data_IF_386349456904
#
_entry.id   IF_386349456904
#
_cell.length_a   1.000
_cell.length_b   1.000
_cell.length_c   1.000
_cell.angle_alpha   90.00
_cell.angle_beta   90.00
_cell.angle_gamma   90.00
#
_symmetry.space_group_name_H-M   'P 1'
#
loop_
_entity.id
_entity.type
_entity.pdbx_description
1 polymer ?
#
# COMPACT_ATOMS: atom_id res chain seq x y z
N UNK A 1 -6.38 -18.09 22.81
CA UNK A 1 -5.29 -18.99 23.51
C UNK A 1 -4.80 -19.31 22.23
N UNK A 2 -4.92 -19.79 21.31
CA UNK A 2 -5.15 -20.73 20.34
C UNK A 2 -3.99 -19.82 19.26
N UNK A 3 -4.50 -18.38 18.83
CA UNK A 3 -3.84 -17.21 18.09
C UNK A 3 -2.41 -16.89 18.77
N UNK A 4 -1.98 -16.53 20.05
CA UNK A 4 -1.09 -16.32 20.60
C UNK A 4 0.20 -17.42 20.00
N UNK A 5 -0.46 -18.99 20.49
CA UNK A 5 0.37 -19.79 19.98
C UNK A 5 1.08 -19.88 18.49
N UNK A 6 -0.24 -19.97 17.78
CA UNK A 6 0.75 -19.71 16.42
C UNK A 6 1.61 -18.65 15.96
N UNK A 7 1.08 -17.14 16.53
CA UNK A 7 2.20 -16.12 16.13
C UNK A 7 3.30 -16.30 16.95
N UNK A 8 2.92 -16.82 17.98
CA UNK A 8 4.91 -17.53 18.53
C UNK A 8 5.56 -18.82 17.96
N UNK A 9 4.88 -19.57 17.04
CA UNK A 9 5.37 -20.40 16.48
C UNK A 9 6.05 -20.22 15.34
N UNK A 10 5.08 -19.01 14.29
CA UNK A 10 5.81 -18.38 13.20
C UNK A 10 7.07 -17.69 13.78
N UNK A 11 7.09 -16.82 14.74
CA UNK A 11 8.33 -15.97 15.39
C UNK A 11 9.62 -17.16 15.57
N UNK A 12 8.85 -18.30 16.29
CA UNK A 12 10.15 -18.93 16.90
C UNK A 12 10.72 -20.04 15.49
N UNK A 13 9.75 -19.91 14.10
CA UNK A 13 10.46 -21.03 12.99
C UNK A 13 11.29 -19.46 12.16
N UNK A 14 10.72 -18.54 12.46
CA UNK A 14 11.94 -17.68 11.75
C UNK A 14 13.18 -17.90 12.20
N UNK A 15 13.42 -17.89 13.86
CA UNK A 15 14.24 -18.14 14.53
C UNK A 15 15.68 -19.06 13.89
N UNK A 16 15.02 -20.04 13.27
CA UNK A 16 15.75 -22.08 13.17
C UNK A 16 16.11 -21.79 12.02
N UNK A 17 15.74 -20.48 10.97
CA UNK A 17 16.24 -20.14 9.46
C UNK A 17 17.99 -20.06 9.85
N UNK A 18 18.57 -21.41 9.99
CA UNK A 18 20.46 -21.00 9.76
C UNK A 18 20.30 -20.79 8.34
N UNK A 19 19.92 -19.76 7.98
CA UNK A 19 20.94 -18.75 6.10
C UNK A 19 21.60 -18.18 6.28
N UNK A 20 22.79 -18.42 5.72
CA UNK A 20 23.70 -17.07 5.36
C UNK A 20 23.26 -16.26 4.80
N UNK A 21 22.16 -15.65 4.43
CA UNK A 21 22.17 -14.51 4.06
C UNK A 21 21.52 -13.21 5.10
N UNK A 22 22.17 -11.87 4.70
CA UNK A 22 21.62 -11.26 6.13
C UNK A 22 20.04 -10.59 6.01
N UNK A 23 19.39 -11.13 6.87
CA UNK A 23 18.26 -9.87 6.66
C UNK A 23 18.23 -8.52 6.71
N UNK A 24 16.98 -8.20 5.94
CA UNK A 24 17.41 -7.02 5.82
C UNK A 24 15.82 -6.11 6.80
N UNK A 25 16.65 -5.14 7.51
CA UNK A 25 15.82 -4.70 8.28
C UNK A 25 16.04 -2.93 8.04
N UNK A 26 14.70 -2.38 8.15
CA UNK A 26 14.84 -0.41 7.37
C UNK A 26 13.99 -0.15 8.38
N UNK A 27 14.05 1.17 8.68
CA UNK A 27 12.83 1.74 9.27
C UNK A 27 12.74 3.45 8.38
N UNK A 28 11.71 4.21 8.17
CA UNK A 28 11.39 5.49 7.49
C UNK A 28 10.84 6.12 8.75
N UNK A 29 11.41 7.22 9.18
CA UNK A 29 10.27 8.26 9.68
C UNK A 29 10.13 9.61 9.11
N UNK A 30 8.93 9.97 9.13
CA UNK A 30 8.75 11.42 8.44
C UNK A 30 7.80 11.96 9.74
N UNK A 31 8.17 13.48 9.48
CA UNK A 31 7.00 14.22 10.60
C UNK A 31 7.35 15.48 9.63
N UNK A 32 5.75 15.88 10.08
CA UNK A 32 5.09 17.10 9.34
C UNK A 32 4.90 18.27 10.42
N UNK A 33 4.77 18.97 10.08
CA UNK A 33 4.72 20.36 11.23
C UNK A 33 3.58 20.91 10.05
N UNK A 34 2.15 21.23 10.59
CA UNK A 34 1.20 21.45 9.65
C UNK A 34 0.38 23.37 10.50
N UNK A 35 0.70 23.92 10.04
CA UNK A 35 -0.13 25.52 10.29
C UNK A 35 -1.44 26.12 9.75
N UNK A 36 -2.29 26.19 10.11
CA UNK A 36 -3.32 26.92 9.31
C UNK A 36 -3.18 28.65 9.57
N UNK A 37 -2.05 29.32 9.33
CA UNK A 37 -1.52 30.58 8.87
C UNK A 37 -2.38 31.30 10.22
N UNK A 38 -2.75 31.03 10.89
CA UNK A 38 -3.77 31.37 12.39
C UNK A 38 -3.31 30.58 13.28
N UNK A 39 -4.50 29.83 14.21
CA UNK A 39 -4.68 29.47 15.64
C UNK A 39 -4.03 27.50 15.96
N UNK A 40 -4.39 26.91 14.50
CA UNK A 40 -4.25 25.63 14.55
C UNK A 40 -2.90 25.16 13.80
N UNK A 41 -2.84 23.81 14.85
CA UNK A 41 -1.28 23.36 14.07
C UNK A 41 -1.44 21.76 14.46
N UNK A 42 -0.85 20.82 13.43
CA UNK A 42 -0.62 19.44 13.68
C UNK A 42 0.52 19.16 13.80
N UNK A 43 1.01 18.29 14.05
CA UNK A 43 2.08 17.44 14.00
C UNK A 43 1.76 16.07 13.59
N UNK A 44 1.97 15.67 12.75
CA UNK A 44 1.72 14.48 12.38
C UNK A 44 3.23 13.49 12.04
N UNK A 45 3.24 12.30 12.59
CA UNK A 45 4.61 11.39 12.53
C UNK A 45 4.10 9.97 11.71
N UNK A 46 4.80 9.60 10.94
CA UNK A 46 4.45 8.09 10.55
C UNK A 46 5.96 7.31 10.66
N UNK A 47 5.69 6.48 11.29
CA UNK A 47 7.28 5.45 11.43
C UNK A 47 6.55 4.39 10.45
N UNK A 48 7.56 3.89 9.29
CA UNK A 48 7.44 2.24 8.65
C UNK A 48 8.52 1.35 9.32
N UNK A 49 8.70 0.61 9.42
CA UNK A 49 9.28 -0.35 9.94
C UNK A 49 8.99 -1.69 8.64
N UNK A 50 9.76 -2.00 8.30
CA UNK A 50 10.12 -3.20 7.35
C UNK A 50 10.90 -3.93 7.49
N UNK A 51 10.63 -5.42 7.11
CA UNK A 51 11.62 -6.45 7.07
C UNK A 51 12.28 -7.22 6.15
N UNK A 52 13.15 -7.53 5.61
CA UNK A 52 13.00 -9.10 4.20
C UNK A 52 14.03 -9.84 4.57
N UNK A 53 13.39 -10.63 4.52
CA UNK A 53 14.29 -11.88 4.37
C UNK A 53 14.33 -13.29 3.24
N UNK A 54 15.91 -13.19 3.18
CA UNK A 54 16.18 -13.79 2.00
C UNK A 54 15.84 -15.56 2.03
N UNK A 55 15.33 -16.10 1.14
CA UNK A 55 14.83 -17.33 1.29
C UNK A 55 15.66 -18.05 0.52
N UNK A 56 16.22 -19.54 0.15
CA UNK A 56 17.08 -20.70 -0.24
C UNK A 56 18.03 -19.32 -1.24
N UNK A 57 18.53 -18.85 -2.54
CA UNK A 57 19.56 -18.68 -2.50
C UNK A 57 19.49 -17.28 -3.57
N UNK A 58 18.45 -16.34 -2.46
CA UNK A 58 18.37 -14.96 -2.54
C UNK A 58 17.79 -14.65 -4.02
N UNK A 59 16.86 -15.09 -4.45
CA UNK A 59 15.81 -15.28 -5.84
C UNK A 59 14.44 -14.43 -4.84
N UNK A 60 14.16 -15.19 -4.10
CA UNK A 60 13.02 -15.45 -2.85
C UNK A 60 13.13 -14.43 -1.87
N UNK A 61 11.79 -13.95 -1.23
CA UNK A 61 12.39 -13.74 -0.17
C UNK A 61 10.44 -13.22 0.58
N UNK A 62 11.03 -13.31 1.91
CA UNK A 62 9.38 -13.01 3.05
C UNK A 62 9.59 -11.98 3.34
N UNK A 63 9.02 -10.63 2.72
CA UNK A 63 8.41 -9.47 3.21
C UNK A 63 7.81 -8.84 4.24
N UNK A 64 7.57 -8.33 4.67
CA UNK A 64 7.02 -7.70 5.65
C UNK A 64 7.43 -6.45 6.05
N UNK A 65 6.06 -5.00 6.22
CA UNK A 65 6.01 -3.87 6.69
C UNK A 65 4.96 -3.74 7.26
N UNK A 66 5.18 -2.75 8.53
CA UNK A 66 4.28 -2.24 9.44
C UNK A 66 4.44 -0.52 9.06
N UNK A 67 3.09 0.19 9.51
CA UNK A 67 2.82 1.62 9.57
C UNK A 67 2.27 2.08 10.96
N UNK A 68 3.08 3.23 11.12
CA UNK A 68 2.45 3.73 12.67
C UNK A 68 2.30 5.12 11.56
N UNK A 69 0.83 5.95 12.45
CA UNK A 69 0.81 7.11 12.33
C UNK A 69 0.23 7.60 13.39
N UNK A 70 0.75 8.94 14.09
CA UNK A 70 0.10 9.69 15.14
C UNK A 70 0.14 11.38 14.86
N UNK A 71 -0.75 11.87 14.78
CA UNK A 71 -1.14 12.96 14.69
C UNK A 71 -1.62 13.59 16.35
N UNK A 72 -1.44 14.83 16.04
CA UNK A 72 -2.33 15.90 17.46
C UNK A 72 -3.13 16.36 17.04
N UNK A 73 -3.29 16.68 16.44
CA UNK A 73 -5.12 17.22 15.86
C UNK A 73 -5.80 16.49 14.49
N UNK A 74 -7.18 16.52 13.61
CA UNK A 74 -7.36 16.36 12.95
C UNK A 74 -6.84 17.51 12.01
N UNK A 75 -7.17 17.04 10.66
CA UNK A 75 -6.58 17.62 9.13
C UNK A 75 -7.30 19.32 9.27
N UNK A 76 -6.22 20.19 9.43
CA UNK A 76 -6.51 21.49 9.87
C UNK A 76 -6.49 22.47 8.38
N UNK A 77 -5.55 21.54 7.12
CA UNK A 77 -5.47 21.98 6.44
C UNK A 77 -6.94 21.63 5.89
N UNK A 78 -7.97 21.92 5.08
CA UNK A 78 -8.65 21.64 3.68
C UNK A 78 -8.06 22.30 2.50
N UNK A 79 -7.82 21.20 1.50
CA UNK A 79 -7.59 21.43 0.10
C UNK A 79 -8.20 20.05 -0.91
N UNK A 80 -8.11 20.50 -2.10
CA UNK A 80 -9.16 19.40 -2.95
C UNK A 80 -7.89 18.03 -3.16
N UNK A 81 -6.69 18.18 -2.82
CA UNK A 81 -5.77 16.89 -3.10
C UNK A 81 -5.02 16.57 -1.99
N UNK A 82 -5.40 16.96 -0.87
CA UNK A 82 -5.14 16.28 0.43
C UNK A 82 -3.75 16.89 0.83
N UNK A 83 -3.53 17.85 1.44
CA UNK A 83 -2.62 18.53 1.96
C UNK A 83 -1.09 17.47 2.03
N UNK A 84 -1.25 16.66 2.92
CA UNK A 84 -0.41 15.65 3.20
C UNK A 84 -0.84 14.42 2.73
N UNK A 85 0.50 13.46 2.22
CA UNK A 85 0.10 12.44 2.21
C UNK A 85 0.26 11.17 3.34
N UNK A 86 0.21 11.53 4.25
CA UNK A 86 1.03 10.51 5.41
C UNK A 86 -0.06 11.27 6.65
N UNK A 87 -0.91 12.38 6.64
CA UNK A 87 -1.98 12.55 7.46
C UNK A 87 -3.17 11.75 7.66
N UNK A 88 -3.39 11.19 8.59
CA UNK A 88 -4.21 9.73 8.64
C UNK A 88 -4.56 9.53 10.01
N UNK A 89 -5.38 9.05 10.39
CA UNK A 89 -6.18 8.69 11.68
C UNK A 89 -4.40 8.07 12.45
N UNK A 90 -4.67 7.78 13.87
CA UNK A 90 -4.01 7.50 14.91
C UNK A 90 -4.07 5.87 14.41
N UNK A 91 -3.20 5.41 13.96
CA UNK A 91 -2.66 3.84 14.18
C UNK A 91 -1.80 3.64 14.54
N UNK A 92 -1.35 2.38 15.91
CA UNK A 92 -0.85 2.05 16.01
C UNK A 92 0.21 1.40 15.61
N UNK A 93 -0.08 -0.09 14.27
CA UNK A 93 0.33 -0.53 13.60
C UNK A 93 -0.80 -1.46 12.57
N UNK A 94 -0.73 -0.76 11.38
CA UNK A 94 -1.15 -1.07 10.32
C UNK A 94 -0.07 -2.12 9.89
N UNK A 95 -0.94 -3.48 9.29
CA UNK A 95 -0.32 -3.98 7.84
C UNK A 95 -0.26 -3.51 6.89
N UNK A 96 1.48 -2.71 6.31
CA UNK A 96 1.48 -2.50 5.31
C UNK A 96 1.63 -3.25 4.03
N UNK A 97 2.95 -4.51 4.75
CA UNK A 97 3.39 -5.25 3.61
C UNK A 97 3.56 -6.40 4.28
N UNK A 98 3.16 -8.07 4.07
CA UNK A 98 3.40 -8.64 4.11
C UNK A 98 2.93 -10.25 3.33
N UNK A 99 4.29 -10.78 2.76
CA UNK A 99 4.19 -11.38 1.25
C UNK A 99 5.37 -12.37 1.08
N UNK A 100 5.11 -13.22 -0.15
CA UNK A 100 6.52 -13.72 -0.67
C UNK A 100 6.93 -12.74 -1.77
N UNK A 101 8.15 -12.69 -2.46
CA UNK A 101 8.58 -12.26 -3.23
C UNK A 101 9.74 -13.21 -3.93
N UNK A 102 9.05 -13.05 -5.39
CA UNK A 102 10.42 -13.97 -6.21
C UNK A 102 10.76 -12.54 -7.05
N UNK A 103 12.06 -12.80 -7.26
CA UNK A 103 12.70 -11.83 -8.35
C UNK A 103 13.76 -13.08 -9.42
N UNK A 104 13.51 -12.42 -10.60
CA UNK A 104 13.94 -12.88 -11.79
C UNK A 104 14.91 -11.40 -12.43
N UNK A 105 15.43 -11.95 -13.34
CA UNK A 105 16.66 -10.70 -13.99
C UNK A 105 15.81 -9.66 -14.85
N UNK A 106 14.53 -10.00 -15.03
CA UNK A 106 13.84 -8.80 -15.57
C UNK A 106 12.35 -8.19 -15.15
N UNK A 107 12.32 -8.64 -13.76
CA UNK A 107 11.07 -8.33 -13.02
C UNK A 107 11.09 -8.80 -11.92
N UNK A 108 9.65 -9.32 -11.10
CA UNK A 108 9.34 -9.67 -9.80
C UNK A 108 8.17 -9.75 -10.03
N UNK A 109 7.67 -10.72 -9.05
CA UNK A 109 6.37 -11.65 -9.01
C UNK A 109 6.08 -11.37 -7.02
N UNK A 110 5.00 -10.70 -6.29
CA UNK A 110 4.49 -10.28 -4.91
C UNK A 110 3.40 -11.00 -5.02
N UNK A 111 3.24 -11.83 -4.12
CA UNK A 111 2.11 -12.63 -3.28
C UNK A 111 1.49 -12.19 -2.04
N UNK A 112 0.33 -11.43 -1.64
CA UNK A 112 0.39 -11.22 -0.60
C UNK A 112 -0.19 -9.77 0.25
N UNK A 113 -0.27 -9.56 1.09
CA UNK A 113 -0.90 -8.30 1.54
C UNK A 113 0.00 -7.21 1.31
N UNK A 114 -0.60 -5.77 0.74
CA UNK A 114 0.12 -4.51 0.51
C UNK A 114 -0.71 -3.82 -0.16
N UNK A 115 -0.74 -2.38 -0.11
CA UNK A 115 -1.16 -1.42 -0.93
C UNK A 115 -0.89 -1.22 -2.03
N UNK A 116 -1.69 -0.54 -3.36
CA UNK A 116 -1.66 -0.51 -4.29
C UNK A 116 -0.62 0.91 -5.08
N UNK A 117 -0.72 1.55 -4.04
CA UNK A 117 0.25 2.40 -4.47
C UNK A 117 1.47 3.10 -4.83
N UNK A 118 2.15 1.68 -3.96
CA UNK A 118 3.70 1.86 -4.31
C UNK A 118 4.13 1.58 -5.83
N UNK A 119 3.07 0.97 -6.20
CA UNK A 119 3.53 0.54 -7.54
C UNK A 119 3.25 0.64 -9.02
N UNK A 120 2.62 1.71 -8.85
CA UNK A 120 1.54 2.38 -9.90
C UNK A 120 1.69 3.79 -9.74
N UNK A 121 1.90 4.28 -11.23
CA UNK A 121 2.14 5.86 -11.41
C UNK A 121 3.22 6.51 -10.58
N UNK A 122 3.98 5.95 -10.46
CA UNK A 122 4.83 5.97 -9.02
C UNK A 122 6.23 6.72 -9.67
N UNK A 123 7.39 8.06 -9.71
CA UNK A 123 8.71 8.44 -10.02
C UNK A 123 9.43 9.01 -8.91
N UNK A 124 10.75 8.86 -8.86
CA UNK A 124 11.03 9.15 -8.44
C UNK A 124 11.18 10.99 -7.78
N UNK A 125 10.62 11.86 -8.83
CA UNK A 125 9.87 12.81 -8.87
C UNK A 125 8.78 13.56 -7.83
N UNK A 126 7.67 12.63 -8.32
CA UNK A 126 6.94 12.36 -7.65
C UNK A 126 6.75 11.89 -6.06
N UNK A 127 7.71 11.35 -6.21
CA UNK A 127 8.18 10.56 -4.40
C UNK A 127 8.95 12.14 -3.59
N UNK A 128 9.16 13.65 -3.89
CA UNK A 128 9.44 14.24 -3.54
C UNK A 128 8.54 15.15 -3.15
N UNK A 129 7.10 15.08 -3.30
CA UNK A 129 5.96 15.99 -2.88
C UNK A 129 5.00 15.36 -1.92
N UNK A 130 4.74 15.84 -1.34
CA UNK A 130 4.27 15.76 0.25
C UNK A 130 2.72 15.65 -0.16
N UNK A 131 1.83 16.27 -1.39
CA UNK A 131 0.72 16.03 -1.37
C UNK A 131 0.37 14.42 -1.25
N UNK A 132 -1.54 14.38 -1.54
CA UNK A 132 -1.94 12.39 -1.89
C UNK A 132 -1.52 12.38 -3.43
N UNK A 133 -1.38 13.64 -4.22
CA UNK A 133 -1.33 13.04 -5.51
C UNK A 133 -0.02 11.95 -5.90
N UNK A 134 0.97 11.54 -4.86
CA UNK A 134 1.50 10.67 -5.42
C UNK A 134 1.30 9.41 -5.38
N UNK A 135 1.44 8.50 -6.32
CA UNK A 135 1.55 6.82 -7.03
C UNK A 135 -0.13 7.27 -7.34
N UNK A 136 -1.12 6.08 -7.27
CA UNK A 136 -1.84 5.82 -8.21
C UNK A 136 -2.96 7.34 -7.75
N UNK A 137 -3.84 7.69 -8.91
CA UNK A 137 -4.25 8.60 -9.27
C UNK A 137 -5.75 9.10 -8.76
N UNK A 138 -5.76 10.16 -8.01
CA UNK A 138 -6.49 10.44 -6.80
C UNK A 138 -8.02 10.59 -7.70
N UNK A 139 -8.16 10.09 -8.29
CA UNK A 139 -9.46 9.88 -9.89
C UNK A 139 -10.06 7.75 -9.19
N UNK A 140 -9.07 7.65 -9.08
CA UNK A 140 -8.75 5.99 -8.94
C UNK A 140 -9.14 5.83 -7.38
N UNK A 141 -8.08 6.21 -6.67
CA UNK A 141 -8.36 6.08 -5.42
C UNK A 141 -9.20 7.16 -4.72
N UNK A 142 -10.12 7.66 -4.81
CA UNK A 142 -11.63 7.89 -4.31
C UNK A 142 -12.94 7.89 -5.59
N UNK A 143 -12.58 6.87 -6.32
CA UNK A 143 -13.61 6.79 -6.79
C UNK A 143 -14.21 4.87 -6.65
N UNK A 144 -12.96 4.05 -5.84
CA UNK A 144 -13.14 2.84 -5.29
C UNK A 144 -12.31 2.57 -3.90
N UNK A 145 -13.27 1.84 -3.10
CA UNK A 145 -12.54 1.46 -1.64
C UNK A 145 -11.20 0.63 -1.93
N UNK A 146 -10.22 0.64 -2.63
CA UNK A 146 -9.47 -0.21 -2.83
C UNK A 146 -8.52 -0.23 -1.90
N UNK A 147 -7.40 -0.86 -1.89
CA UNK A 147 -6.21 -1.33 -0.92
C UNK A 147 -5.08 0.08 -1.07
N UNK A 148 -5.54 1.26 -1.07
CA UNK A 148 -4.84 2.48 -0.97
C UNK A 148 -4.61 3.20 0.31
N UNK A 149 -3.66 3.19 1.05
CA UNK A 149 -2.84 4.21 1.70
C UNK A 149 -3.73 4.64 2.82
N UNK A 150 -3.85 4.28 4.09
CA UNK A 150 -3.06 3.43 4.92
C UNK A 150 -3.72 2.08 4.61
N UNK A 151 -4.25 1.95 3.96
CA UNK A 151 -5.09 0.59 3.67
C UNK A 151 -4.51 -0.37 2.77
N UNK A 152 -4.66 -1.87 3.03
CA UNK A 152 -4.01 -2.81 2.52
C UNK A 152 -5.02 -3.98 2.13
N UNK A 153 -4.74 -4.90 1.30
CA UNK A 153 -5.16 -5.90 0.96
C UNK A 153 -5.01 -6.62 0.31
N UNK A 154 -5.51 -8.14 0.32
CA UNK A 154 -4.60 -9.06 -0.74
C UNK A 154 -4.44 -8.67 -2.27
N UNK A 155 -3.15 -9.04 -2.86
CA UNK A 155 -2.68 -8.60 -4.06
C UNK A 155 -1.81 -9.70 -4.33
N UNK A 156 -2.11 -10.10 -6.17
CA UNK A 156 -0.73 -10.79 -6.78
C UNK A 156 -0.30 -9.65 -7.58
N UNK A 157 0.86 -9.45 -7.89
CA UNK A 157 1.47 -8.36 -8.12
C UNK A 157 2.37 -9.00 -9.52
N UNK A 158 3.05 -8.13 -10.11
CA UNK A 158 4.01 -8.71 -11.12
C UNK A 158 4.53 -7.79 -12.14
N UNK A 159 5.92 -7.97 -12.08
CA UNK A 159 6.60 -6.39 -13.62
C UNK A 159 7.05 -7.64 -14.27
N UNK A 160 7.62 -6.84 -15.31
CA UNK A 160 8.54 -7.63 -16.11
C UNK A 160 8.54 -6.28 -16.96
N UNK A 161 10.33 -5.75 -17.43
CA UNK A 161 10.94 -4.94 -18.10
C UNK A 161 11.61 -5.76 -18.85
N UNK A 162 11.79 -5.17 -20.40
CA UNK A 162 12.14 -5.97 -21.22
C UNK A 162 12.70 -4.34 -21.96
N UNK A 163 13.62 -4.12 -22.58
CA UNK A 163 14.41 -3.22 -22.92
C UNK A 163 14.58 -1.59 -22.33
N UNK A 164 13.49 -0.53 -22.68
CA UNK A 164 13.12 0.67 -22.31
C UNK A 164 11.98 0.18 -21.51
N UNK A 165 11.00 -0.84 -22.23
CA UNK A 165 9.59 -1.19 -21.33
C UNK A 165 9.38 -1.42 -20.56
N UNK A 166 8.33 -1.02 -19.37
CA UNK A 166 7.64 -2.06 -18.25
C UNK A 166 6.72 -2.14 -18.45
N UNK A 167 6.11 -3.63 -18.15
CA UNK A 167 4.69 -3.56 -17.79
C UNK A 167 4.57 -4.09 -16.54
N UNK A 168 3.77 -4.01 -15.70
CA UNK A 168 3.61 -3.88 -14.55
C UNK A 168 2.19 -4.18 -14.59
N UNK A 169 1.24 -5.35 -13.33
CA UNK A 169 0.43 -5.40 -13.47
C UNK A 169 0.08 -6.17 -12.05
N UNK A 170 -1.39 -5.72 -11.19
CA UNK A 170 -1.55 -6.36 -10.28
C UNK A 170 -3.47 -6.51 -10.41
N UNK A 171 -3.52 -8.28 -9.07
CA UNK A 171 -4.93 -8.22 -9.45
C UNK A 171 -5.05 -8.48 -7.37
N UNK A 172 -6.25 -7.47 -7.34
CA UNK A 172 -6.35 -7.17 -5.85
C UNK A 172 -7.77 -7.53 -5.41
N UNK A 173 -7.65 -8.03 -3.87
CA UNK A 173 -9.04 -7.71 -3.25
C UNK A 173 -9.51 -6.54 -3.82
N UNK A 174 -10.94 -6.02 -3.86
CA UNK A 174 -11.63 -4.93 -4.38
C UNK A 174 -11.64 -3.87 -3.24
N UNK A 175 -11.61 -4.22 -1.84
CA UNK A 175 -11.50 -3.58 -0.50
C UNK A 175 -10.02 -3.68 -0.08
N UNK A 176 -9.86 -2.36 0.45
CA UNK A 176 -8.35 -2.31 1.55
C UNK A 176 -9.22 -1.98 2.65
N UNK A 177 -8.19 -2.76 4.26
CA UNK A 177 -8.80 -2.77 5.12
C UNK A 177 -7.46 -2.16 5.87
N UNK A 178 -7.64 -1.57 7.12
CA UNK A 178 -6.50 -1.47 8.26
C UNK A 178 -6.98 -1.97 9.11
N UNK A 179 -7.67 -2.75 9.88
CA UNK A 179 -8.22 -2.98 11.05
C UNK A 179 -7.46 -4.39 11.31
N UNK A 180 -7.80 -4.88 12.22
CA UNK A 180 -7.50 -6.48 12.74
C UNK A 180 -8.61 -7.28 13.49
N UNK A 181 -9.43 -7.12 12.84
CA UNK A 181 -10.80 -7.50 13.59
C UNK A 181 -11.52 -8.69 12.50
N UNK A 182 -12.05 -9.87 12.44
CA UNK A 182 -12.27 -10.91 11.98
C UNK A 182 -13.20 -10.58 10.39
N UNK A 183 -13.70 -9.27 10.96
CA UNK A 183 -14.77 -8.30 9.36
C UNK A 183 -14.24 -6.95 8.92
N UNK A 184 -13.00 -6.81 9.17
CA UNK A 184 -12.18 -6.05 8.95
C UNK A 184 -10.41 -5.91 9.37
N UNK A 185 -10.12 -6.70 7.94
CA UNK A 185 -8.16 -6.83 8.10
C UNK A 185 -7.67 -7.70 6.28
N UNK A 186 -6.95 -7.03 6.46
CA UNK A 186 -5.97 -7.48 5.25
C UNK A 186 -6.23 -8.51 4.20
N UNK A 187 -6.34 -9.64 4.82
CA UNK A 187 -6.69 -11.08 4.71
C UNK A 187 -8.01 -11.82 4.32
N UNK A 188 -8.79 -10.76 4.28
CA UNK A 188 -10.44 -10.80 4.00
C UNK A 188 -10.50 -11.34 2.11
N UNK A 189 -10.96 -12.22 2.11
CA UNK A 189 -11.44 -12.75 0.59
C UNK A 189 -12.98 -12.63 0.24
N UNK A 190 -13.26 -11.63 -0.05
CA UNK A 190 -14.73 -11.65 -0.46
C UNK A 190 -15.14 -11.02 -2.09
N UNK A 191 -15.07 -11.52 -2.59
CA UNK A 191 -15.25 -11.07 -4.34
C UNK A 191 -16.34 -10.65 -4.70
N UNK A 192 -17.41 -11.64 -3.43
CA UNK A 192 -18.77 -10.74 -4.04
C UNK A 192 -19.37 -9.81 -3.36
N UNK A 193 -18.93 -9.48 -2.35
CA UNK A 193 -19.14 -8.46 -1.34
C UNK A 193 -17.94 -7.11 -1.53
N UNK A 194 -16.40 -7.28 -1.78
CA UNK A 194 -15.52 -6.74 -2.45
C UNK A 194 -15.07 -6.13 -3.48
N UNK A 195 -15.52 -7.56 -4.37
CA UNK A 195 -15.17 -7.16 -5.97
C UNK A 195 -14.09 -7.86 -6.07
N UNK A 196 -13.21 -7.12 -6.80
CA UNK A 196 -11.88 -7.51 -7.74
C UNK A 196 -11.37 -6.43 -8.08
N UNK A 197 -10.06 -6.09 -7.57
CA UNK A 197 -9.41 -4.98 -8.66
C UNK A 197 -8.53 -4.96 -9.95
N UNK A 198 -8.04 -4.79 -10.73
CA UNK A 198 -7.12 -5.40 -11.72
C UNK A 198 -6.58 -3.81 -11.80
N UNK A 199 -5.12 -3.70 -11.94
CA UNK A 199 -4.25 -2.31 -12.27
C UNK A 199 -3.50 -3.14 -13.64
N UNK A 200 -3.26 -2.25 -14.81
CA UNK A 200 -2.33 -2.42 -15.27
C UNK A 200 -1.54 -1.29 -15.58
N UNK A 201 -0.53 -1.41 -15.91
CA UNK A 201 0.49 0.00 -16.62
C UNK A 201 1.80 -0.63 -17.16
N UNK A 202 1.78 -0.08 -18.61
CA UNK A 202 2.80 0.15 -19.11
C UNK A 202 3.61 1.24 -19.35
N UNK A 203 5.02 1.12 -19.00
CA UNK A 203 6.39 2.15 -19.10
C UNK A 203 7.21 2.38 -20.19
N UNK A 204 7.24 3.48 -20.42
CA UNK A 204 8.60 3.79 -21.64
C UNK A 204 9.57 4.63 -20.86
N UNK A 205 10.72 4.14 -20.55
CA UNK A 205 11.87 4.83 -20.17
C UNK A 205 12.90 5.35 -21.64
N UNK A 206 12.81 6.78 -21.73
CA UNK A 206 13.68 7.38 -22.66
C UNK A 206 14.06 8.68 -22.00
N UNK A 207 15.53 8.90 -22.55
CA UNK A 207 16.58 9.97 -22.29
C UNK A 207 15.87 10.60 -20.81
N UNK A 208 15.95 10.12 -19.94
CA UNK A 208 15.92 10.35 -18.15
C UNK A 208 14.55 10.89 -17.72
N UNK A 209 13.48 10.56 -19.04
CA UNK A 209 12.30 10.51 -18.55
C UNK A 209 11.31 9.13 -18.57
N UNK A 210 10.53 9.22 -17.78
CA UNK A 210 9.66 7.90 -18.02
C UNK A 210 8.26 8.26 -18.08
N UNK A 211 7.40 8.10 -19.04
CA UNK A 211 6.26 7.72 -19.41
C UNK A 211 5.47 6.39 -19.51
N UNK A 212 4.06 6.68 -18.85
CA UNK A 212 3.58 5.75 -18.58
C UNK A 212 2.22 5.93 -18.46
N UNK A 213 1.01 4.40 -19.15
CA UNK A 213 -0.15 4.34 -19.36
C UNK A 213 -0.51 3.82 -18.69
N UNK A 214 -2.13 3.80 -18.09
CA UNK A 214 -2.34 2.24 -16.99
C UNK A 214 -3.68 2.52 -17.82
N UNK A 215 -4.11 1.21 -17.00
CA UNK A 215 -6.10 1.03 -17.32
C UNK A 215 -6.17 0.51 -15.54
N UNK A 216 -7.23 0.47 -14.96
CA UNK A 216 -7.48 0.12 -13.70
C UNK A 216 -9.24 -0.57 -13.97
N UNK A 217 -9.56 -1.11 -13.54
CA UNK A 217 -10.86 -2.07 -13.81
C UNK A 217 -11.41 -2.81 -12.35
N UNK A 218 -12.41 -2.28 -11.60
CA UNK A 218 -12.71 -2.79 -10.81
C UNK A 218 -14.42 -3.73 -11.14
N UNK A 219 -14.43 -4.58 -10.58
CA UNK A 219 -15.58 -5.41 -11.16
C UNK A 219 -17.32 -5.40 -10.09
N UNK A 220 -16.92 -4.39 -9.05
CA UNK A 220 -18.27 -3.67 -8.59
C UNK A 220 -18.54 -2.13 -9.21
N UNK A 221 -19.85 -1.66 -9.33
CA UNK A 221 -20.01 -0.40 -9.62
C UNK A 221 -20.09 -0.17 -8.23
N UNK A 222 -19.82 1.24 -7.92
CA UNK A 222 -20.39 1.78 -6.51
C UNK A 222 -21.16 3.12 -6.82
N UNK A 223 -22.18 3.35 -6.79
CA UNK A 223 -23.10 4.36 -6.55
C UNK A 223 -21.86 5.74 -6.02
N UNK A 224 -22.28 6.75 -6.96
CA UNK A 224 -21.90 8.06 -6.19
C UNK A 224 -22.75 9.02 -6.08
N UNK A 225 -23.37 9.14 -4.41
CA UNK A 225 -23.92 10.05 -4.13
C UNK A 225 -24.34 11.52 -4.89
N UNK A 226 -25.19 12.41 -4.45
CA UNK A 226 -25.60 13.38 -5.04
C UNK A 226 -24.59 14.40 -5.19
N UNK A 227 -23.33 14.10 -4.14
CA UNK A 227 -22.35 15.31 -3.46
C UNK A 227 -21.51 14.50 -4.43
N UNK A 228 -21.08 13.37 -4.97
CA UNK A 228 -20.24 12.94 -5.48
C UNK A 228 -19.56 12.16 -4.63
N UNK A 229 -19.58 11.87 -3.36
CA UNK A 229 -19.05 10.78 -2.46
C UNK A 229 -19.30 9.23 -3.02
N UNK A 230 -18.41 8.16 -2.62
CA UNK A 230 -18.66 6.72 -2.67
C UNK A 230 -19.82 6.60 -1.64
N UNK A 231 -20.69 6.05 -2.14
CA UNK A 231 -21.59 5.23 -0.47
C UNK A 231 -21.12 4.60 -0.42
N UNK A 232 -20.90 4.07 0.70
CA UNK A 232 -20.51 2.85 1.43
C UNK A 232 -21.42 1.39 1.21
N UNK A 233 -20.76 0.12 1.09
CA UNK A 233 -21.50 -0.87 0.45
C UNK A 233 -22.87 -1.50 1.71
N UNK A 234 -22.27 -1.10 3.17
CA UNK A 234 -22.93 -1.10 4.03
C UNK A 234 -24.46 -0.34 4.67
N UNK A 235 -24.49 0.92 3.55
CA UNK A 235 -25.81 1.43 3.78
C UNK A 235 -26.79 1.16 2.58
N UNK A 236 -26.50 0.21 1.52
CA UNK A 236 -27.70 0.07 0.56
C UNK A 236 -28.16 -1.64 0.97
#
# INVERSE_FOLDING_TARGET
MKLKRIVFLVLLGMFCLNQTHAQVFRGQYISEWQWDMNKNTNLVNQLRLELSIPIGKGKDSFEAATLHVAKTNDGIIDDWQGFSNIDEDNHFALLAVLGYMHEWNSGHLFAGVRNVNEDFFTSGITSLFLNSSEGIFPTIASSYPIANYPHSGLTLYFDVTKGRWTFKNSLNNGAGYSGWKAHDNPFLVRPKKDGIFNMSQLEYNYKGGKYFAGIAVHTRQYPINEDGEMVSSDES
#
